data_IF_849285620655
#
_entry.id   IF_849285620655
#
_cell.length_a   1.000
_cell.length_b   1.000
_cell.length_c   1.000
_cell.angle_alpha   90.00
_cell.angle_beta   90.00
_cell.angle_gamma   90.00
#
_symmetry.space_group_name_H-M   'P 1'
#
loop_
_entity.id
_entity.type
_entity.pdbx_description
1 polymer ?
#
# COMPACT_ATOMS: atom_id res chain seq x y z
N UNK A 1 4.79 -47.28 -16.67
CA UNK A 1 4.74 -45.82 -17.62
C UNK A 1 3.97 -44.67 -16.66
N UNK A 2 5.17 -43.86 -15.47
CA UNK A 2 5.15 -43.40 -14.54
C UNK A 2 4.98 -41.86 -15.46
N UNK A 3 3.37 -41.19 -15.16
CA UNK A 3 3.19 -40.40 -15.05
C UNK A 3 2.87 -39.54 -14.19
N UNK A 4 3.86 -38.53 -13.92
CA UNK A 4 4.25 -37.65 -13.22
C UNK A 4 3.62 -36.82 -13.24
N UNK A 5 2.72 -36.86 -11.40
CA UNK A 5 1.29 -35.52 -11.75
C UNK A 5 2.36 -34.00 -11.31
N UNK A 6 2.00 -33.43 -12.21
CA UNK A 6 2.37 -31.65 -12.25
C UNK A 6 1.72 -31.42 -11.56
N UNK A 7 2.27 -30.95 -9.93
CA UNK A 7 1.77 -29.74 -8.89
C UNK A 7 1.95 -28.75 -9.88
N UNK A 8 0.22 -28.19 -10.92
CA UNK A 8 0.68 -26.65 -10.39
C UNK A 8 0.49 -26.00 -8.95
N UNK A 9 1.76 -25.23 -8.49
CA UNK A 9 1.88 -24.39 -7.58
C UNK A 9 0.95 -23.52 -8.09
N UNK A 10 -0.27 -23.05 -7.28
CA UNK A 10 -0.93 -22.06 -6.65
C UNK A 10 0.25 -20.42 -6.30
N UNK A 11 1.00 -20.18 -6.85
CA UNK A 11 0.76 -18.65 -6.06
C UNK A 11 -0.10 -18.17 -6.27
N UNK A 12 -0.75 -18.02 -4.98
CA UNK A 12 -2.04 -17.28 -3.96
C UNK A 12 -1.74 -15.82 -4.46
N UNK A 13 -2.24 -14.78 -5.24
CA UNK A 13 -2.01 -13.58 -5.23
C UNK A 13 -2.37 -12.82 -4.10
N UNK A 14 -0.67 -12.30 -3.48
CA UNK A 14 -0.80 -11.47 -2.39
C UNK A 14 -0.79 -9.75 -2.58
N UNK A 15 -2.05 -9.02 -2.25
CA UNK A 15 -2.16 -7.53 -2.48
C UNK A 15 -2.21 -6.92 -1.03
N UNK A 16 -0.97 -6.08 -0.98
CA UNK A 16 -0.83 -5.24 0.09
C UNK A 16 -1.96 -3.77 -0.22
N UNK A 17 -2.32 -3.33 0.84
CA UNK A 17 -2.90 -2.10 0.59
C UNK A 17 -1.81 -1.22 2.09
N UNK A 18 -2.17 -0.06 1.74
CA UNK A 18 -0.86 0.88 2.15
C UNK A 18 -2.14 1.67 3.09
N UNK A 19 -2.04 1.91 4.31
CA UNK A 19 -3.09 2.53 5.11
C UNK A 19 -2.29 3.80 5.77
N UNK A 20 -3.04 4.79 5.77
CA UNK A 20 -2.63 6.13 7.06
C UNK A 20 -3.64 5.68 8.16
N UNK A 21 -3.54 5.70 9.15
CA UNK A 21 -4.15 5.93 10.47
C UNK A 21 -3.74 6.94 11.52
N UNK A 22 -4.67 7.60 11.64
CA UNK A 22 -4.59 9.23 12.39
C UNK A 22 -5.67 9.10 13.54
N UNK A 23 -4.72 9.41 14.44
CA UNK A 23 -6.02 9.74 15.84
C UNK A 23 -6.60 11.45 15.97
N UNK A 24 -8.08 10.87 16.06
CA UNK A 24 -8.85 11.88 16.00
C UNK A 24 -9.03 12.41 17.40
N UNK A 25 -8.03 13.22 17.87
CA UNK A 25 -8.11 14.25 19.47
C UNK A 25 -7.35 15.58 19.45
N UNK A 26 -7.43 16.00 18.38
CA UNK A 26 -7.50 17.32 18.33
C UNK A 26 -6.10 18.16 18.65
N UNK A 27 -5.06 17.44 18.54
CA UNK A 27 -3.77 17.65 19.07
C UNK A 27 -3.33 17.58 18.14
N UNK A 28 -1.75 17.97 18.35
CA UNK A 28 -0.61 18.01 17.41
C UNK A 28 -0.60 17.36 16.25
N UNK A 29 -0.14 16.37 16.98
CA UNK A 29 -0.23 14.41 16.39
C UNK A 29 -1.17 14.33 15.15
N UNK A 30 -2.39 14.79 15.75
CA UNK A 30 -3.41 14.63 14.45
C UNK A 30 -2.72 15.63 12.86
N UNK A 31 -2.95 17.01 13.72
CA UNK A 31 -2.59 17.41 12.52
C UNK A 31 -1.55 17.42 11.26
N UNK A 32 -0.11 16.94 12.08
CA UNK A 32 1.32 15.90 11.29
C UNK A 32 0.64 14.92 10.82
N UNK A 33 -0.21 14.20 11.17
CA UNK A 33 -1.12 12.86 10.70
C UNK A 33 -1.77 13.27 9.75
N UNK A 34 -2.19 14.31 9.41
CA UNK A 34 -3.20 14.41 8.06
C UNK A 34 -2.37 15.43 7.05
N UNK A 35 -0.87 16.21 7.78
CA UNK A 35 -0.32 16.59 6.97
C UNK A 35 0.40 15.60 5.77
N UNK A 36 0.83 15.03 6.64
CA UNK A 36 1.52 13.55 6.25
C UNK A 36 0.34 12.55 4.70
N UNK A 37 -0.94 12.25 5.70
CA UNK A 37 -1.53 11.84 4.49
C UNK A 37 -1.96 12.59 3.50
N UNK A 38 -1.59 14.01 3.28
CA UNK A 38 -2.31 14.61 2.08
C UNK A 38 -0.83 15.01 1.38
N UNK A 39 -0.08 14.85 1.90
CA UNK A 39 1.71 15.13 0.93
C UNK A 39 1.54 13.77 0.34
N UNK A 40 0.97 12.08 0.95
CA UNK A 40 1.17 11.57 0.36
C UNK A 40 0.23 11.23 -0.97
N UNK A 41 -0.65 12.09 -0.46
CA UNK A 41 -2.26 12.19 -2.00
C UNK A 41 -1.71 13.05 -2.90
N UNK A 42 -0.43 13.71 -3.10
CA UNK A 42 -0.36 14.31 -3.93
C UNK A 42 0.75 13.94 -5.12
N UNK A 43 0.78 14.62 -6.46
CA UNK A 43 1.69 13.85 -7.47
C UNK A 43 2.88 13.23 -6.98
N UNK A 44 3.97 14.34 -6.01
CA UNK A 44 4.78 13.95 -6.13
C UNK A 44 4.96 12.89 -4.53
N UNK A 45 4.09 12.59 -3.88
CA UNK A 45 3.69 11.34 -3.16
C UNK A 45 3.23 10.35 -3.76
N UNK A 46 2.71 10.09 -4.37
CA UNK A 46 2.26 9.35 -5.52
C UNK A 46 2.89 8.52 -6.26
N UNK A 47 4.05 9.74 -6.72
CA UNK A 47 5.58 8.97 -7.48
C UNK A 47 6.24 8.30 -6.13
N UNK A 48 6.45 8.88 -5.17
CA UNK A 48 7.06 7.90 -3.99
C UNK A 48 6.57 6.76 -3.75
N UNK A 49 5.31 6.59 -3.79
CA UNK A 49 4.14 5.75 -3.49
C UNK A 49 4.70 4.26 -4.62
N UNK A 50 4.50 4.73 -5.70
CA UNK A 50 4.81 3.75 -6.92
C UNK A 50 6.05 3.79 -6.48
N UNK A 51 7.51 4.02 -6.61
CA UNK A 51 8.67 3.87 -6.28
C UNK A 51 8.73 2.74 -5.11
N UNK A 52 8.00 2.56 -4.18
CA UNK A 52 7.76 2.27 -2.96
C UNK A 52 7.13 0.35 -3.15
N UNK A 53 6.87 0.24 -4.59
CA UNK A 53 5.92 -1.28 -5.22
C UNK A 53 4.42 -0.75 -5.34
N UNK A 54 3.94 0.20 -4.39
CA UNK A 54 2.21 0.21 -4.85
C UNK A 54 1.78 0.71 -5.82
N UNK A 55 0.24 0.24 -6.28
CA UNK A 55 -0.14 1.61 -7.34
C UNK A 55 -0.55 2.14 -6.91
N UNK A 56 -0.61 3.38 -7.76
CA UNK A 56 -0.84 4.81 -7.34
C UNK A 56 -2.82 4.88 -7.64
N UNK A 57 -2.95 5.75 -6.74
CA UNK A 57 -4.45 5.99 -6.65
C UNK A 57 -4.53 7.01 -7.48
N UNK A 58 -5.63 7.06 -8.30
CA UNK A 58 -6.41 8.00 -8.97
C UNK A 58 -7.30 8.56 -9.05
#
# INVERSE_FOLDING_TARGET
>A
MNDRKETHSYVGSVNRRLFVIVKQNGQSDRKAGEAYANLLLTPQGQDLITKAGFVRIR
#
